data_IF_831854035237
#
_entry.id   IF_831854035237
#
_cell.length_a   1.000
_cell.length_b   1.000
_cell.length_c   1.000
_cell.angle_alpha   90.00
_cell.angle_beta   90.00
_cell.angle_gamma   90.00
#
_symmetry.space_group_name_H-M   'P 1'
#
loop_
_entity.id
_entity.type
_entity.pdbx_description
1 polymer ?
#
# COMPACT_ATOMS: atom_id res chain seq x y z
N UNK A 1 7.66 9.22 12.50
CA UNK A 1 8.38 7.70 12.14
C UNK A 1 9.41 7.66 11.47
N UNK A 2 10.18 6.91 11.80
CA UNK A 2 11.83 6.87 11.16
C UNK A 2 12.34 5.80 10.11
N UNK A 3 13.09 5.68 8.98
CA UNK A 3 12.77 4.83 7.80
C UNK A 3 12.50 3.48 8.18
N UNK A 4 13.62 2.75 9.73
CA UNK A 4 13.08 1.69 9.75
C UNK A 4 12.22 1.22 10.23
N UNK A 5 11.23 1.80 11.03
CA UNK A 5 9.41 1.74 11.87
C UNK A 5 9.12 1.85 10.39
N UNK A 6 9.13 2.58 9.10
CA UNK A 6 8.43 2.68 7.63
C UNK A 6 8.78 1.39 7.09
N UNK A 7 10.03 1.04 7.33
CA UNK A 7 9.75 -0.59 6.57
C UNK A 7 9.31 -1.50 7.20
N UNK A 8 9.35 -1.80 8.44
CA UNK A 8 8.59 -2.45 9.52
C UNK A 8 7.57 -2.48 9.09
N UNK A 9 6.81 -1.32 9.37
CA UNK A 9 5.42 -1.24 8.84
C UNK A 9 4.79 -1.70 7.58
N UNK A 10 5.31 -1.31 6.66
CA UNK A 10 5.23 -1.93 5.33
C UNK A 10 5.26 -3.44 5.41
N UNK A 11 6.11 -4.20 5.82
CA UNK A 11 6.66 -5.25 6.27
C UNK A 11 5.07 -6.24 6.98
N UNK A 12 4.85 -5.62 7.94
CA UNK A 12 3.85 -5.73 8.53
C UNK A 12 3.00 -6.19 7.63
N UNK A 13 1.96 -5.11 7.11
CA UNK A 13 1.06 -4.87 6.11
C UNK A 13 1.28 -5.99 5.16
N UNK A 14 2.39 -6.40 4.69
CA UNK A 14 2.98 -7.60 3.57
C UNK A 14 2.66 -8.93 3.99
N UNK A 15 3.24 -9.26 5.04
CA UNK A 15 2.57 -10.27 5.94
C UNK A 15 1.17 -10.85 6.12
N UNK A 16 0.39 -9.25 6.60
CA UNK A 16 -1.10 -9.54 7.18
C UNK A 16 -1.46 -9.52 5.26
N UNK A 17 -1.49 -9.28 4.47
CA UNK A 17 -2.40 -9.74 3.21
C UNK A 17 -2.42 -10.58 2.92
N UNK A 18 -0.88 -10.91 2.74
CA UNK A 18 -0.20 -12.56 2.01
C UNK A 18 -0.35 -13.82 2.70
N UNK A 19 -1.10 -13.42 4.05
CA UNK A 19 -1.20 -14.67 5.08
C UNK A 19 -1.97 -15.61 4.38
N UNK A 20 -2.59 -16.69 5.54
CA UNK A 20 -3.42 -17.43 5.41
C UNK A 20 -5.10 -16.97 5.09
N UNK A 21 -5.10 -15.54 4.69
CA UNK A 21 -6.41 -15.20 4.13
C UNK A 21 -6.55 -15.01 2.43
N UNK A 22 -6.03 -15.31 1.94
CA UNK A 22 -5.75 -15.92 0.56
C UNK A 22 -6.37 -17.27 0.60
N UNK A 23 -7.88 -17.72 -0.64
CA UNK A 23 -8.37 -18.67 -0.64
C UNK A 23 -7.54 -19.33 -1.99
N UNK A 24 -7.58 -20.74 -1.95
CA UNK A 24 -7.09 -21.26 -3.57
C UNK A 24 -8.88 -21.26 -4.00
N UNK A 25 -8.64 -21.05 -4.92
CA UNK A 25 -10.03 -21.58 -6.53
C UNK A 25 -9.73 -22.42 -6.71
N UNK A 26 -10.93 -22.80 -7.12
CA UNK A 26 -10.54 -24.15 -8.34
C UNK A 26 -10.01 -24.66 -9.17
N UNK A 27 -9.08 -23.37 -9.76
CA UNK A 27 -7.70 -23.55 -10.84
C UNK A 27 -6.34 -23.34 -10.01
N UNK A 28 -6.64 -23.92 -8.51
CA UNK A 28 -5.40 -23.50 -7.75
C UNK A 28 -4.60 -21.86 -7.52
N UNK A 29 -5.54 -20.93 -7.81
CA UNK A 29 -5.07 -19.26 -7.76
C UNK A 29 -5.34 -18.88 -6.21
N UNK A 30 -4.22 -18.18 -5.69
CA UNK A 30 -4.51 -17.38 -4.22
C UNK A 30 -5.46 -16.22 -4.75
N UNK A 31 -6.73 -16.20 -4.49
CA UNK A 31 -7.67 -15.47 -4.15
C UNK A 31 -7.90 -14.99 -2.96
N UNK A 32 -7.98 -13.21 -2.80
CA UNK A 32 -8.68 -12.58 -1.59
C UNK A 32 -9.09 -11.19 -2.30
N UNK A 33 -10.67 -11.15 -3.08
CA UNK A 33 -11.45 -10.42 -3.28
C UNK A 33 -12.67 -10.53 -2.33
N UNK A 34 -12.63 -8.74 -1.99
CA UNK A 34 -14.02 -9.07 -1.31
C UNK A 34 -14.95 -7.82 -2.08
N UNK A 35 -14.95 -7.95 -3.31
CA UNK A 35 -15.77 -6.82 -3.96
C UNK A 35 -15.69 -5.45 -3.32
N UNK A 36 -15.76 -4.47 -3.80
CA UNK A 36 -15.99 -3.06 -2.99
C UNK A 36 -15.66 -2.77 -2.07
N UNK A 37 -15.46 -4.26 -0.98
CA UNK A 37 -15.05 -4.26 0.30
C UNK A 37 -13.38 -3.88 0.74
N UNK A 38 -12.72 -4.34 -0.89
CA UNK A 38 -11.38 -4.30 -0.34
C UNK A 38 -10.43 -2.88 -0.80
N UNK A 39 -11.40 -1.64 -1.01
CA UNK A 39 -10.89 -0.64 -0.70
C UNK A 39 -10.81 -0.02 0.54
N UNK A 40 -12.12 -0.24 1.00
CA UNK A 40 -12.47 -0.14 2.76
C UNK A 40 -11.82 -0.76 3.73
N UNK A 41 -11.23 -1.66 3.22
CA UNK A 41 -10.91 -2.84 4.08
C UNK A 41 -8.60 -2.46 4.10
N UNK A 42 -8.27 -2.10 3.02
CA UNK A 42 -7.40 -1.45 2.86
C UNK A 42 -6.96 -0.15 3.51
N UNK A 43 -7.93 0.61 3.00
CA UNK A 43 -7.79 2.37 4.00
C UNK A 43 -7.73 2.11 5.56
N UNK A 44 -8.90 0.79 6.23
CA UNK A 44 -9.34 0.73 7.56
C UNK A 44 -7.80 -0.17 8.33
N UNK A 45 -6.70 -1.07 7.54
CA UNK A 45 -5.62 -0.96 7.79
C UNK A 45 -4.64 -0.71 7.59
N UNK A 46 -4.63 0.47 6.73
CA UNK A 46 -4.13 1.50 6.43
C UNK A 46 -4.06 2.49 7.68
N UNK A 47 -5.12 2.98 8.21
CA UNK A 47 -5.75 3.65 9.51
C UNK A 47 -4.86 2.68 10.53
N UNK A 48 -5.25 1.85 10.86
CA UNK A 48 -4.38 0.92 12.15
C UNK A 48 -3.09 0.82 11.84
N UNK A 49 -2.83 0.44 10.86
CA UNK A 49 -1.27 0.72 10.61
C UNK A 49 -0.08 1.42 10.88
N UNK A 50 -1.12 3.17 10.39
CA UNK A 50 0.15 4.43 10.14
C UNK A 50 -0.63 5.13 11.01
N UNK A 51 -2.22 4.76 11.63
CA UNK A 51 -2.66 5.87 12.29
C UNK A 51 -2.92 7.34 11.54
N UNK A 52 -2.29 8.43 12.10
CA UNK A 52 -2.03 9.86 11.86
C UNK A 52 -0.37 10.28 11.17
N UNK A 53 0.29 8.99 10.79
CA UNK A 53 1.67 9.28 10.34
C UNK A 53 1.42 9.41 8.75
N UNK A 54 0.12 9.31 7.85
CA UNK A 54 0.05 8.83 7.12
C UNK A 54 -1.02 10.16 6.04
N UNK A 55 -1.32 10.77 5.01
CA UNK A 55 -2.31 11.71 4.82
C UNK A 55 -2.59 11.18 3.85
N UNK A 56 -4.01 10.27 3.07
CA UNK A 56 -4.91 10.12 1.89
C UNK A 56 -4.85 11.47 0.40
N UNK A 57 -3.67 10.98 -0.31
CA UNK A 57 -3.79 11.58 -1.61
C UNK A 57 -5.16 10.99 -2.61
N UNK A 58 -5.12 9.86 -3.19
CA UNK A 58 -6.18 9.58 -3.37
C UNK A 58 -6.78 7.96 -3.81
N UNK A 59 -7.43 7.56 -3.89
CA UNK A 59 -8.23 6.35 -3.57
C UNK A 59 -8.60 5.61 -5.20
N UNK A 60 -8.60 5.34 -5.53
CA UNK A 60 -9.00 4.53 -7.17
C UNK A 60 -9.51 2.92 -6.83
N UNK A 61 -10.35 2.24 -7.77
CA UNK A 61 -10.61 1.03 -8.11
C UNK A 61 -9.77 0.31 -8.95
N UNK A 62 -8.96 -0.79 -8.89
CA UNK A 62 -8.27 -1.42 -9.88
C UNK A 62 -9.59 -2.43 -10.88
N UNK A 63 -9.22 -2.25 -12.09
CA UNK A 63 -10.07 -3.00 -13.17
C UNK A 63 -9.29 -4.03 -14.01
N UNK A 64 -9.87 -4.57 -14.43
CA UNK A 64 -9.49 -5.67 -15.62
C UNK A 64 -10.10 -5.20 -16.73
N UNK A 65 -9.07 -5.80 -17.70
CA UNK A 65 -9.98 -5.68 -18.89
C UNK A 65 -11.59 -5.45 -19.56
N UNK A 66 -12.32 -6.48 -18.79
CA UNK A 66 -13.79 -6.51 -18.70
C UNK A 66 -14.19 -4.92 -17.91
N UNK A 67 -13.62 -4.19 -17.10
CA UNK A 67 -14.14 -2.88 -16.15
C UNK A 67 -14.88 -3.62 -15.49
N UNK A 68 -14.39 -4.65 -14.61
CA UNK A 68 -14.59 -5.73 -13.38
C UNK A 68 -14.27 -5.16 -12.35
N UNK A 69 -14.47 -4.34 -11.31
CA UNK A 69 -13.44 -3.96 -10.03
C UNK A 69 -12.68 -5.19 -9.52
N UNK A 70 -11.37 -4.96 -9.75
CA UNK A 70 -10.48 -6.40 -9.53
C UNK A 70 -9.95 -6.21 -7.90
N UNK A 71 -9.95 -4.74 -7.61
CA UNK A 71 -9.22 -4.54 -6.29
C UNK A 71 -9.13 -2.85 -6.43
N UNK A 72 -8.50 -2.73 -5.45
CA UNK A 72 -8.51 -1.11 -4.89
C UNK A 72 -6.93 -0.63 -4.92
N UNK A 73 -6.84 0.84 -4.66
CA UNK A 73 -5.42 1.53 -4.52
C UNK A 73 -5.91 2.69 -3.69
N UNK A 74 -4.84 2.96 -2.86
CA UNK A 74 -4.97 4.37 -2.12
C UNK A 74 -3.17 4.79 -2.20
N UNK A 75 -3.04 5.90 -2.59
CA UNK A 75 -1.91 6.83 -2.71
C UNK A 75 -2.20 7.72 -1.51
N UNK A 76 -0.65 7.65 -0.85
CA UNK A 76 -0.75 8.30 0.17
C UNK A 76 0.38 8.99 0.32
N UNK A 77 0.60 10.25 1.05
CA UNK A 77 2.15 10.74 1.83
C UNK A 77 2.29 10.40 3.34
N UNK A 78 3.57 9.63 3.64
CA UNK A 78 3.54 9.35 4.61
C UNK A 78 5.19 9.92 4.74
N UNK A 79 5.09 10.88 5.89
CA UNK A 79 5.86 11.60 6.80
C UNK A 79 7.22 10.80 6.96
N UNK A 80 8.44 10.72 7.04
CA UNK A 80 9.48 9.62 7.46
C UNK A 80 10.64 10.71 8.37
N UNK A 81 11.11 10.93 9.71
CA UNK A 81 12.26 11.36 9.90
C UNK A 81 13.10 10.90 9.47
N UNK A 82 14.08 12.39 9.25
CA UNK A 82 15.62 11.60 9.55
C UNK A 82 16.31 11.12 10.40
N UNK A 83 17.13 9.82 9.76
CA UNK A 83 17.53 8.62 10.52
C UNK A 83 19.06 8.80 9.83
N UNK A 84 19.91 8.61 11.42
CA UNK A 84 21.62 8.62 11.03
C UNK A 84 21.86 7.18 10.21
N UNK A 85 21.16 6.52 9.63
CA UNK A 85 21.47 5.48 8.55
C UNK A 85 20.19 5.26 7.73
N UNK A 86 19.27 6.19 7.65
CA UNK A 86 18.20 5.55 6.57
C UNK A 86 18.03 6.79 5.17
N UNK A 87 16.76 6.69 4.70
CA UNK A 87 16.71 7.47 3.42
C UNK A 87 16.65 9.36 3.10
N UNK A 88 16.58 9.36 4.46
CA UNK A 88 16.54 10.77 5.00
C UNK A 88 17.42 11.31 5.68
N UNK A 89 19.01 10.54 5.61
CA UNK A 89 20.32 10.82 6.36
C UNK A 89 20.81 12.15 6.00
N UNK A 90 20.94 12.86 6.74
CA UNK A 90 21.43 14.55 6.99
C UNK A 90 20.29 15.57 6.60
N UNK A 91 18.94 14.82 6.30
CA UNK A 91 17.76 16.11 6.59
C UNK A 91 17.19 15.99 7.63
N UNK A 92 15.93 17.27 7.49
CA UNK A 92 15.14 17.09 8.60
C UNK A 92 14.15 15.87 8.93
N UNK A 93 13.93 15.08 7.54
CA UNK A 93 12.77 14.62 7.31
C UNK A 93 12.09 14.38 5.64
N UNK A 94 11.31 13.95 5.39
CA UNK A 94 10.79 13.63 3.85
C UNK A 94 9.75 13.15 3.26
N UNK A 95 8.84 13.50 3.06
CA UNK A 95 7.57 12.54 2.57
C UNK A 95 8.01 11.49 1.37
N UNK A 96 7.70 10.81 1.85
CA UNK A 96 7.70 9.74 1.30
C UNK A 96 6.15 9.45 0.82
N UNK A 97 5.76 9.29 -1.12
CA UNK A 97 5.13 8.78 -1.57
C UNK A 97 4.73 7.99 -1.88
N UNK A 98 3.50 6.99 -1.08
CA UNK A 98 3.16 5.57 -1.67
C UNK A 98 2.24 4.79 -2.11
N UNK A 99 2.02 4.51 -2.82
CA UNK A 99 0.83 3.36 -3.38
C UNK A 99 0.51 2.30 -2.86
N UNK A 100 -0.24 2.08 -2.19
CA UNK A 100 -0.86 0.35 -1.46
C UNK A 100 -1.88 0.20 -2.51
N UNK A 101 -1.60 -0.88 -3.23
CA UNK A 101 -2.46 -1.76 -4.02
C UNK A 101 -2.95 -2.99 -3.73
N UNK A 102 -3.94 -3.73 -3.43
CA UNK A 102 -4.88 -4.86 -3.03
C UNK A 102 -5.66 -5.35 -3.86
N UNK A 103 -5.45 -6.45 -5.35
CA UNK A 103 -6.34 -6.67 -6.23
C UNK A 103 -6.58 -8.18 -5.57
N UNK A 104 -7.32 -8.50 -6.24
CA UNK A 104 -8.47 -9.81 -5.90
C UNK A 104 -7.17 -11.18 -5.77
N UNK A 105 -5.72 -11.26 -6.49
CA UNK A 105 -4.46 -11.87 -6.31
C UNK A 105 -3.51 -11.44 -5.66
N UNK A 106 -3.22 -10.48 -5.30
CA UNK A 106 -1.81 -10.02 -4.95
C UNK A 106 -1.99 -8.43 -3.90
N UNK A 107 -0.87 -8.26 -3.00
CA UNK A 107 -0.59 -7.28 -2.46
C UNK A 107 0.65 -6.73 -2.46
N UNK A 108 0.67 -5.36 -3.08
CA UNK A 108 1.87 -4.63 -3.37
C UNK A 108 1.75 -3.26 -3.02
N UNK A 109 3.01 -2.38 -3.25
CA UNK A 109 3.39 -1.29 -2.51
C UNK A 109 4.44 -0.93 -3.08
N UNK A 110 3.67 0.32 -3.87
CA UNK A 110 5.25 1.21 -4.97
C UNK A 110 5.37 2.11 -4.30
N UNK A 111 6.08 3.00 -3.82
CA UNK A 111 6.91 4.24 -3.49
C UNK A 111 7.98 4.89 -4.37
N UNK A 112 7.72 6.56 -4.25
CA UNK A 112 8.82 7.02 -4.59
C UNK A 112 8.70 8.91 -3.94
N UNK A 113 9.90 9.18 -4.62
CA UNK A 113 10.35 10.48 -3.45
C UNK A 113 9.30 11.91 -4.30
N UNK A 114 8.34 11.73 -5.47
CA UNK A 114 8.04 12.51 -5.74
C UNK A 114 6.26 11.80 -6.22
N UNK A 115 5.20 12.74 -6.41
CA UNK A 115 3.42 12.38 -6.62
C UNK A 115 4.05 11.57 -8.21
N UNK A 116 4.69 12.12 -9.11
CA UNK A 116 4.26 12.24 -10.27
C UNK A 116 5.60 10.75 -10.48
N UNK A 117 6.93 10.53 -9.53
CA UNK A 117 7.21 9.28 -10.01
C UNK A 117 6.49 8.24 -9.30
N UNK A 118 5.11 8.13 -9.32
CA UNK A 118 4.69 6.94 -9.21
C UNK A 118 3.27 6.90 -10.20
N UNK A 119 3.51 7.71 -10.87
CA UNK A 119 2.28 7.55 -11.70
C UNK A 119 2.69 6.91 -13.09
N UNK A 120 3.84 6.69 -13.05
CA UNK A 120 5.05 5.89 -14.34
C UNK A 120 4.94 4.09 -13.49
N UNK A 121 3.52 3.79 -14.49
CA UNK A 121 4.27 2.27 -14.51
C UNK A 121 2.80 1.73 -15.15
N UNK A 122 2.50 1.53 -16.41
CA UNK A 122 1.31 1.01 -16.87
C UNK A 122 1.87 -0.31 -17.68
#
# INVERSE_FOLDING_TARGET
>A
MNSMEFESRKGNLRAYFLSDKFKENEFGDKIYYKGKRNLKELKYILDLVFGDAYEIISEAYIQNNLRDKIGGSITCKVYVDADHNGFNQGKAGDDAYVRFNLTENAYYVEQAQTIEGLSYKW
#
